data_IF_045440952868
#
_entry.id   IF_045440952868
#
_cell.length_a   1.000
_cell.length_b   1.000
_cell.length_c   1.000
_cell.angle_alpha   90.00
_cell.angle_beta   90.00
_cell.angle_gamma   90.00
#
_symmetry.space_group_name_H-M   'P 1'
#
loop_
_entity.id
_entity.type
_entity.pdbx_description
1 polymer ?
#
# COMPACT_ATOMS: atom_id res chain seq x y z
N UNK A 1 -22.97 19.06 -46.51
CA UNK A 1 -22.41 18.94 -44.72
C UNK A 1 -22.40 16.99 -44.28
N UNK A 2 -21.52 16.19 -43.81
CA UNK A 2 -21.41 15.31 -43.42
C UNK A 2 -22.23 14.93 -42.33
N UNK A 3 -22.81 14.46 -42.07
CA UNK A 3 -24.17 13.92 -40.79
C UNK A 3 -23.42 12.45 -41.00
N UNK A 4 -23.40 12.36 -39.55
CA UNK A 4 -23.23 10.85 -38.97
C UNK A 4 -21.53 10.40 -38.47
N UNK A 5 -21.50 10.43 -36.95
CA UNK A 5 -20.43 9.83 -36.54
C UNK A 5 -20.71 8.50 -36.75
N UNK A 6 -19.90 7.34 -36.82
CA UNK A 6 -20.35 5.66 -36.52
C UNK A 6 -20.81 5.57 -35.33
N UNK A 7 -21.55 4.03 -35.08
CA UNK A 7 -22.01 3.66 -34.28
C UNK A 7 -20.92 3.01 -33.18
N UNK A 8 -20.56 3.53 -32.42
CA UNK A 8 -19.85 2.38 -31.14
C UNK A 8 -20.69 1.61 -30.38
N UNK A 9 -20.76 0.17 -31.24
CA UNK A 9 -20.67 -1.51 -30.40
C UNK A 9 -22.23 -1.08 -29.33
N UNK A 10 -23.48 -1.54 -29.95
CA UNK A 10 -23.81 -3.08 -29.27
C UNK A 10 -24.74 -2.52 -28.00
N UNK A 11 -24.84 -1.71 -27.47
CA UNK A 11 -25.77 -1.16 -26.39
C UNK A 11 -27.49 -0.92 -27.10
N UNK A 12 -27.52 -2.14 -27.17
CA UNK A 12 -29.28 -2.17 -27.66
C UNK A 12 -29.82 -1.19 -26.62
N UNK A 13 -30.59 -0.48 -27.58
CA UNK A 13 -31.58 0.35 -26.93
C UNK A 13 -32.20 0.61 -25.60
N UNK A 14 -31.63 0.11 -24.81
CA UNK A 14 -32.23 0.04 -23.38
C UNK A 14 -32.74 0.85 -22.97
N UNK A 15 -33.93 1.13 -22.34
CA UNK A 15 -34.95 2.19 -21.84
C UNK A 15 -33.35 2.87 -20.55
N UNK A 16 -33.59 4.37 -20.18
CA UNK A 16 -32.18 4.98 -19.59
C UNK A 16 -32.57 4.61 -18.06
N UNK A 17 -34.14 3.90 -17.44
CA UNK A 17 -34.30 3.64 -16.92
C UNK A 17 -33.78 1.89 -16.38
N UNK A 18 -34.30 1.45 -17.28
CA UNK A 18 -33.64 -0.15 -17.03
C UNK A 18 -32.09 0.35 -16.81
N UNK A 19 -31.34 0.80 -17.63
CA UNK A 19 -29.73 0.91 -17.62
C UNK A 19 -29.43 1.45 -16.30
N UNK A 20 -30.13 2.43 -15.75
CA UNK A 20 -29.80 2.86 -13.88
C UNK A 20 -30.14 1.32 -12.96
N UNK A 21 -31.16 0.96 -13.38
CA UNK A 21 -31.98 0.05 -12.57
C UNK A 21 -30.65 -1.20 -12.54
N UNK A 22 -29.97 -1.25 -13.98
CA UNK A 22 -29.21 -2.39 -13.75
C UNK A 22 -27.64 -1.94 -13.19
N UNK A 23 -27.72 -1.01 -13.23
CA UNK A 23 -25.89 -0.21 -12.79
C UNK A 23 -26.89 0.08 -10.78
N UNK A 24 -27.77 0.16 -10.51
CA UNK A 24 -27.52 0.25 -9.08
C UNK A 24 -27.37 -1.50 -9.09
N UNK A 25 -28.15 -2.10 -9.13
CA UNK A 25 -28.04 -4.02 -8.88
C UNK A 25 -26.57 -4.16 -8.88
N UNK A 26 -26.00 -3.70 -9.58
CA UNK A 26 -24.39 -4.36 -10.25
C UNK A 26 -24.12 -3.36 -9.31
N UNK A 27 -23.75 -2.64 -8.95
CA UNK A 27 -22.90 -1.50 -7.93
C UNK A 27 -23.43 -2.30 -6.41
N UNK A 28 -24.65 -2.48 -6.01
CA UNK A 28 -24.85 -3.67 -4.66
C UNK A 28 -24.20 -4.77 -4.84
N UNK A 29 -24.08 -5.93 -6.02
CA UNK A 29 -23.73 -6.56 -6.06
C UNK A 29 -21.81 -6.71 -5.74
N UNK A 30 -21.66 -5.74 -6.36
CA UNK A 30 -19.96 -5.37 -6.46
C UNK A 30 -19.86 -5.44 -4.69
N UNK A 31 -20.54 -4.32 -3.88
CA UNK A 31 -20.10 -3.99 -2.74
C UNK A 31 -20.51 -5.78 -1.59
N UNK A 32 -21.12 -6.37 -2.04
CA UNK A 32 -21.52 -7.67 -1.48
C UNK A 32 -20.19 -8.27 -1.92
N UNK A 33 -20.03 -8.52 -2.94
CA UNK A 33 -18.86 -9.15 -3.26
C UNK A 33 -17.41 -8.55 -2.47
N UNK A 34 -17.55 -7.21 -2.22
CA UNK A 34 -16.35 -6.70 -1.75
C UNK A 34 -16.05 -7.19 -0.58
N UNK A 35 -17.45 -7.06 0.90
CA UNK A 35 -17.66 -7.23 1.64
C UNK A 35 -17.02 -8.81 2.04
N UNK A 36 -17.85 -9.60 1.15
CA UNK A 36 -17.01 -11.18 1.06
C UNK A 36 -15.67 -11.24 1.21
N UNK A 37 -15.13 -10.75 0.22
CA UNK A 37 -14.17 -10.74 0.25
C UNK A 37 -13.10 -10.33 1.00
N UNK A 38 -13.15 -8.94 1.64
CA UNK A 38 -12.80 -8.69 2.81
C UNK A 38 -12.91 -9.55 3.91
N UNK A 39 -13.83 -10.31 4.31
CA UNK A 39 -13.82 -10.87 5.35
C UNK A 39 -13.10 -11.86 5.04
N UNK A 40 -13.10 -12.59 4.09
CA UNK A 40 -12.17 -13.74 3.56
C UNK A 40 -10.70 -13.61 3.86
N UNK A 41 -10.35 -12.44 3.26
CA UNK A 41 -8.96 -11.69 3.23
C UNK A 41 -8.65 -11.66 5.07
N UNK A 42 -9.37 -10.61 5.99
CA UNK A 42 -9.07 -10.91 7.44
C UNK A 42 -8.87 -11.98 7.99
N UNK A 43 -9.52 -13.25 7.60
CA UNK A 43 -9.76 -14.61 8.62
C UNK A 43 -8.34 -15.09 7.75
N UNK A 44 -7.99 -14.93 6.44
CA UNK A 44 -6.78 -15.77 5.77
C UNK A 44 -5.77 -14.97 6.59
N UNK A 45 -5.33 -13.74 6.75
CA UNK A 45 -4.55 -12.85 7.59
C UNK A 45 -4.43 -13.39 8.99
N UNK A 46 -5.48 -13.54 9.08
CA UNK A 46 -5.33 -13.60 10.91
C UNK A 46 -4.66 -15.60 11.40
N UNK A 47 -5.34 -16.12 10.67
CA UNK A 47 -4.76 -17.51 10.68
C UNK A 47 -3.42 -17.57 9.90
N UNK A 48 -2.72 -17.26 9.29
CA UNK A 48 -1.32 -16.75 9.00
C UNK A 48 -1.11 -16.37 9.79
N UNK A 49 -0.88 -15.46 10.80
CA UNK A 49 -0.69 -14.51 12.02
C UNK A 49 -0.46 -15.74 13.17
N UNK A 50 -1.56 -16.14 13.47
CA UNK A 50 -1.74 -17.16 14.67
C UNK A 50 -0.81 -18.37 14.54
N UNK A 51 -0.34 -18.80 13.33
CA UNK A 51 0.54 -19.78 13.18
C UNK A 51 1.64 -19.30 12.64
N UNK A 52 2.00 -17.86 12.65
CA UNK A 52 3.40 -17.64 12.31
C UNK A 52 3.91 -17.98 10.53
N UNK A 53 2.88 -18.14 10.12
CA UNK A 53 3.31 -18.65 8.63
C UNK A 53 2.99 -17.06 7.90
N UNK A 54 4.02 -17.11 6.87
CA UNK A 54 4.46 -15.93 5.93
C UNK A 54 3.57 -16.04 4.19
N UNK A 55 2.99 -17.79 4.48
CA UNK A 55 2.03 -18.79 2.92
C UNK A 55 1.45 -19.47 3.36
N UNK A 56 0.36 -19.69 2.93
CA UNK A 56 -0.23 -20.58 2.93
C UNK A 56 -0.30 -21.45 1.50
N UNK A 57 -0.06 -23.40 1.44
CA UNK A 57 -0.02 -23.71 0.25
C UNK A 57 -1.20 -23.90 -0.40
N UNK A 58 -1.21 -23.82 -1.51
CA UNK A 58 -2.50 -23.97 -2.34
C UNK A 58 -1.88 -23.99 -3.62
N UNK A 59 -2.54 -25.24 -4.49
CA UNK A 59 -1.85 -25.51 -5.58
C UNK A 59 -2.35 -24.93 -6.96
N UNK A 60 -3.25 -23.93 -6.92
CA UNK A 60 -3.00 -23.02 -7.70
C UNK A 60 -2.82 -21.72 -7.60
N UNK A 61 -2.96 -21.16 -6.48
CA UNK A 61 -2.96 -19.88 -5.90
C UNK A 61 -1.56 -20.00 -5.22
N UNK A 62 -0.78 -18.65 -5.56
CA UNK A 62 0.23 -17.83 -4.40
C UNK A 62 -0.17 -17.13 -3.43
N UNK A 63 -0.39 -17.48 -1.95
CA UNK A 63 -1.02 -16.58 -1.53
C UNK A 63 0.09 -16.61 0.14
N UNK A 64 0.49 -14.99 0.08
CA UNK A 64 1.74 -14.68 1.01
C UNK A 64 1.31 -13.53 1.78
N UNK A 65 1.81 -13.72 2.64
CA UNK A 65 1.58 -12.11 4.24
C UNK A 65 2.91 -11.26 3.52
N UNK A 66 2.39 -10.68 2.81
CA UNK A 66 3.55 -9.42 2.57
C UNK A 66 4.38 -8.53 4.00
N UNK A 67 5.05 -8.25 3.64
CA UNK A 67 5.87 -7.32 5.28
C UNK A 67 5.22 -6.10 4.72
N UNK A 68 5.06 -5.84 6.36
CA UNK A 68 4.74 -4.72 6.43
C UNK A 68 5.51 -3.74 5.77
N UNK A 69 4.73 -2.40 5.10
CA UNK A 69 5.60 -1.16 4.55
C UNK A 69 5.83 -1.02 5.91
N UNK A 70 7.37 -0.49 5.79
CA UNK A 70 7.95 0.22 7.01
C UNK A 70 7.85 1.73 7.12
N UNK A 71 7.21 2.33 7.84
CA UNK A 71 7.04 3.92 7.83
C UNK A 71 7.92 4.29 9.54
N UNK A 72 7.83 5.65 9.50
CA UNK A 72 8.60 6.02 10.92
C UNK A 72 7.88 6.93 11.43
N UNK A 73 8.44 6.82 12.84
CA UNK A 73 7.36 7.99 14.15
C UNK A 73 8.59 9.05 13.37
N UNK A 74 8.22 10.26 12.71
CA UNK A 74 8.88 11.72 13.01
C UNK A 74 9.35 12.31 14.11
N UNK A 75 8.69 12.11 15.00
CA UNK A 75 9.03 12.74 16.23
C UNK A 75 10.08 12.27 17.25
N UNK A 76 10.19 10.78 16.34
CA UNK A 76 11.85 10.19 17.30
C UNK A 76 12.63 10.05 16.30
N UNK A 77 12.89 10.87 14.96
CA UNK A 77 13.84 10.58 14.15
C UNK A 77 14.16 12.45 14.40
N UNK A 78 13.45 13.09 15.36
CA UNK A 78 14.21 14.56 15.36
C UNK A 78 15.86 14.30 16.20
N UNK A 79 15.57 13.50 17.33
CA UNK A 79 16.56 12.95 17.93
C UNK A 79 17.67 12.63 17.00
N UNK A 80 17.75 11.97 15.83
CA UNK A 80 19.14 12.08 15.31
C UNK A 80 19.90 13.10 14.39
N UNK A 81 18.91 14.82 15.01
CA UNK A 81 19.73 15.71 14.76
C UNK A 81 20.73 16.28 16.32
N UNK A 82 20.74 15.05 16.99
CA UNK A 82 21.81 15.40 18.33
C UNK A 82 23.20 14.21 17.87
N UNK A 83 22.87 14.03 16.74
CA UNK A 83 24.04 12.68 16.64
C UNK A 83 24.71 13.12 15.45
N UNK A 84 24.10 13.52 14.24
CA UNK A 84 24.36 13.62 12.82
C UNK A 84 23.52 15.14 12.62
N UNK A 85 24.36 16.05 11.97
CA UNK A 85 24.40 16.90 11.40
C UNK A 85 23.06 17.50 10.61
N UNK A 86 22.53 18.24 10.98
CA UNK A 86 21.16 18.83 9.82
C UNK A 86 21.40 18.73 8.30
N UNK A 87 22.41 19.40 7.71
CA UNK A 87 23.29 19.48 6.77
C UNK A 87 23.55 18.58 5.84
N UNK A 88 23.96 17.57 6.69
CA UNK A 88 24.76 15.92 6.45
C UNK A 88 23.12 15.37 5.97
N UNK A 89 22.27 15.56 6.72
CA UNK A 89 20.56 14.89 6.69
C UNK A 89 19.76 15.42 5.17
N UNK A 90 20.62 16.72 5.30
CA UNK A 90 19.83 17.40 4.33
C UNK A 90 20.27 17.33 2.64
N UNK A 91 21.78 17.03 2.62
CA UNK A 91 22.61 16.61 1.77
C UNK A 91 22.44 15.36 1.22
N UNK A 92 22.04 14.78 1.84
CA UNK A 92 21.80 13.48 1.39
C UNK A 92 20.67 12.68 1.30
N UNK A 93 19.47 13.93 1.23
CA UNK A 93 18.07 14.05 1.01
C UNK A 93 17.30 13.31 1.99
N UNK A 94 17.85 13.26 3.11
CA UNK A 94 17.46 12.22 3.99
C UNK A 94 16.64 12.93 4.89
N UNK A 95 16.45 14.15 5.00
CA UNK A 95 15.56 15.25 6.09
C UNK A 95 15.37 16.68 4.74
N UNK A 96 14.49 16.89 4.56
CA UNK A 96 13.91 18.17 3.92
C UNK A 96 12.84 18.88 4.92
N UNK A 97 13.69 20.08 5.23
CA UNK A 97 13.26 20.90 6.07
C UNK A 97 12.32 22.03 5.74
N UNK A 98 11.20 22.56 6.50
CA UNK A 98 10.12 23.57 6.08
C UNK A 98 11.15 24.60 5.27
N UNK A 99 10.48 25.09 4.53
CA UNK A 99 10.94 26.14 3.41
C UNK A 99 9.64 26.90 3.59
N UNK A 100 9.77 28.29 3.03
CA UNK A 100 8.90 29.18 2.79
C UNK A 100 7.35 29.20 2.53
N UNK A 101 7.24 27.79 1.71
CA UNK A 101 6.12 27.29 1.14
C UNK A 101 5.75 26.56 2.22
N UNK A 102 4.52 26.26 2.99
CA UNK A 102 3.95 25.39 3.84
C UNK A 102 3.86 23.72 3.76
N UNK A 103 5.28 23.62 3.31
CA UNK A 103 5.55 22.25 2.99
C UNK A 103 5.72 21.54 4.31
N UNK A 104 5.13 21.01 5.28
CA UNK A 104 5.79 19.99 5.77
C UNK A 104 6.99 19.47 6.19
N UNK A 105 7.96 19.75 7.28
CA UNK A 105 9.25 19.11 7.33
C UNK A 105 9.08 17.30 6.97
N UNK A 106 9.73 16.48 5.86
CA UNK A 106 9.91 15.58 5.73
C UNK A 106 10.86 14.86 5.59
N UNK A 107 10.82 13.43 6.10
CA UNK A 107 11.37 12.14 6.47
C UNK A 107 11.49 11.21 5.07
N UNK A 108 12.97 11.16 4.87
CA UNK A 108 13.36 10.03 3.57
C UNK A 108 13.80 8.41 3.95
N UNK A 109 12.77 7.54 4.45
CA UNK A 109 13.21 6.51 5.09
C UNK A 109 13.83 5.95 3.90
N UNK A 110 14.32 5.78 2.85
CA UNK A 110 15.20 5.45 2.33
C UNK A 110 16.28 5.74 2.12
N UNK A 111 16.74 7.35 2.34
CA UNK A 111 17.71 7.81 2.66
C UNK A 111 18.19 7.87 4.29
N UNK A 112 17.55 7.19 4.83
CA UNK A 112 17.55 7.46 5.97
C UNK A 112 18.35 6.12 6.40
N UNK A 113 18.86 4.90 5.46
CA UNK A 113 19.46 3.42 5.97
C UNK A 113 20.66 3.34 5.73
N UNK A 114 21.56 4.27 4.89
CA UNK A 114 23.20 4.94 5.21
C UNK A 114 23.81 4.99 6.54
N UNK A 115 22.74 5.89 6.81
CA UNK A 115 22.84 6.51 8.31
C UNK A 115 22.96 5.77 9.51
N UNK A 116 22.80 4.63 9.69
CA UNK A 116 22.51 3.89 10.12
C UNK A 116 24.29 3.20 10.46
N UNK A 117 24.96 3.37 9.42
CA UNK A 117 26.74 3.02 9.61
C UNK A 117 27.38 4.30 10.12
N UNK A 118 26.94 5.25 10.44
CA UNK A 118 27.64 5.79 11.50
C UNK A 118 27.94 6.06 13.02
N UNK A 119 27.12 5.26 13.61
CA UNK A 119 27.14 4.81 15.11
C UNK A 119 26.04 3.77 15.46
N UNK A 120 26.14 3.28 16.87
CA UNK A 120 25.70 2.20 17.42
C UNK A 120 23.63 3.47 17.68
N UNK A 121 24.46 4.87 18.46
CA UNK A 121 23.64 5.46 18.53
C UNK A 121 22.29 6.13 17.56
N UNK A 122 22.73 5.94 16.36
CA UNK A 122 22.00 6.62 15.12
C UNK A 122 21.44 5.42 14.68
N UNK A 123 21.75 4.08 14.72
CA UNK A 123 21.16 2.88 14.95
C UNK A 123 19.55 2.75 15.44
N UNK A 124 20.15 3.34 16.73
CA UNK A 124 19.26 2.57 17.65
C UNK A 124 18.23 3.78 17.72
N UNK A 125 18.32 4.75 17.16
CA UNK A 125 17.25 6.16 17.07
C UNK A 125 16.37 5.34 15.68
N UNK A 126 16.69 5.31 14.68
CA UNK A 126 16.15 4.73 13.09
C UNK A 126 15.29 3.76 13.35
N UNK A 127 15.83 2.43 14.51
CA UNK A 127 15.23 1.24 14.41
C UNK A 127 13.96 1.43 15.51
N UNK A 128 14.37 2.25 16.48
CA UNK A 128 12.98 2.33 17.23
C UNK A 128 11.87 3.81 16.95
N UNK A 129 12.58 4.45 16.35
CA UNK A 129 11.34 5.28 15.13
C UNK A 129 10.43 4.41 14.23
N UNK A 130 11.08 2.86 13.89
CA UNK A 130 10.44 2.38 12.96
C UNK A 130 8.83 1.47 13.69
N UNK A 131 7.87 1.76 12.37
CA UNK A 131 6.49 2.02 12.88
C UNK A 131 6.22 0.41 11.79
N UNK A 132 5.86 -0.67 12.02
CA UNK A 132 5.51 -1.66 11.30
C UNK A 132 4.30 -1.47 10.84
N UNK A 133 4.17 -1.22 9.53
CA UNK A 133 2.55 -0.85 9.11
C UNK A 133 1.62 -2.24 8.90
N UNK A 134 0.32 -2.17 8.64
CA UNK A 134 -0.35 -3.58 8.63
C UNK A 134 0.53 -4.14 7.39
N UNK A 135 0.24 -5.65 7.59
CA UNK A 135 1.10 -6.43 6.52
C UNK A 135 -0.62 -6.88 5.60
N UNK A 136 0.11 -7.28 4.54
CA UNK A 136 -0.96 -7.27 3.11
C UNK A 136 -0.83 -8.92 2.85
N UNK A 137 -2.10 -9.22 2.61
CA UNK A 137 -2.21 -10.52 1.79
C UNK A 137 -2.41 -10.22 0.57
N UNK A 138 -1.24 -11.26 -0.29
CA UNK A 138 -1.14 -11.08 -1.58
C UNK A 138 -1.57 -12.28 -2.29
N UNK A 139 -3.03 -12.40 -2.74
CA UNK A 139 -3.10 -13.52 -3.68
C UNK A 139 -2.73 -13.73 -5.43
N UNK A 140 -2.00 -14.87 -5.46
CA UNK A 140 -1.97 -14.29 -7.33
C UNK A 140 -2.07 -15.95 -7.74
N UNK A 141 -2.53 -16.31 -8.69
CA UNK A 141 -2.77 -17.17 -9.89
C UNK A 141 -0.92 -17.51 -10.28
N UNK A 142 -0.71 -19.18 -9.81
CA UNK A 142 0.64 -19.56 -10.51
C UNK A 142 0.71 -19.59 -11.68
N UNK A 143 1.53 -19.57 -12.16
CA UNK A 143 1.66 -19.32 -13.69
C UNK A 143 2.10 -20.76 -14.35
N UNK A 144 1.08 -21.34 -15.01
CA UNK A 144 1.19 -22.62 -15.36
C UNK A 144 0.08 -23.51 -15.48
N UNK A 145 -0.69 -23.29 -14.63
CA UNK A 145 -1.92 -24.56 -13.68
C UNK A 145 -3.06 -23.82 -14.96
N UNK A 146 -3.29 -25.04 -15.68
CA UNK A 146 -4.37 -24.43 -16.98
C UNK A 146 -6.15 -24.66 -15.91
N UNK A 147 -6.97 -23.33 -16.36
CA UNK A 147 -8.09 -23.35 -15.88
C UNK A 147 -9.15 -24.32 -15.25
#
# INVERSE_FOLDING_TARGET
MPEGIEQINGIVKADNDALIKDYVALTGAIADLAESRSRIEWELTRRMEADGATAIPNERYEVLLAPSKVTYDYGKLVALFETVSEADLVAAGAYTPEHDEPVPAKWNATKLKPFRKFGNDVKTIIDGARLEGPKKLSIKERKGVPA
#
